data_IF_209827396062
#
_entry.id   IF_209827396062
#
_cell.length_a   1.000
_cell.length_b   1.000
_cell.length_c   1.000
_cell.angle_alpha   90.00
_cell.angle_beta   90.00
_cell.angle_gamma   90.00
#
_symmetry.space_group_name_H-M   'P 1'
#
loop_
_entity.id
_entity.type
_entity.pdbx_description
1 polymer ?
#
# COMPACT_ATOMS: atom_id res chain seq x y z
N UNK A 1 68.10 14.00 8.53
CA UNK A 1 66.78 13.03 9.00
C UNK A 1 66.20 14.86 8.74
N UNK A 2 65.16 15.23 7.49
CA UNK A 2 64.40 16.31 7.99
C UNK A 2 63.38 15.78 7.72
N UNK A 3 62.35 16.15 8.49
CA UNK A 3 60.82 15.89 8.32
C UNK A 3 60.22 16.66 7.83
N UNK A 4 59.71 16.37 6.09
CA UNK A 4 58.72 17.13 5.20
C UNK A 4 57.50 17.38 5.93
N UNK A 5 57.21 18.29 6.69
CA UNK A 5 55.36 18.24 7.30
C UNK A 5 54.94 18.64 5.84
N UNK A 6 53.81 17.65 5.75
CA UNK A 6 52.61 17.66 5.19
C UNK A 6 51.78 18.84 5.04
N UNK A 7 52.24 20.14 4.30
CA UNK A 7 51.04 20.87 4.32
C UNK A 7 50.02 20.49 3.28
N UNK A 8 48.99 20.33 3.45
CA UNK A 8 48.08 20.24 2.73
C UNK A 8 48.09 21.57 1.93
N UNK A 9 48.03 21.62 0.84
CA UNK A 9 48.21 22.64 -0.30
C UNK A 9 46.60 23.00 -0.53
N UNK A 10 46.03 24.60 -0.55
CA UNK A 10 44.90 24.78 -0.30
C UNK A 10 44.24 24.53 -1.91
N UNK A 11 44.90 24.20 -2.67
CA UNK A 11 44.86 23.77 -4.05
C UNK A 11 44.45 22.35 -3.80
N UNK A 12 44.64 21.50 -3.07
CA UNK A 12 44.54 20.14 -3.26
C UNK A 12 42.95 19.97 -2.44
N UNK A 13 42.54 20.94 -1.42
CA UNK A 13 42.16 20.96 -0.57
C UNK A 13 40.44 21.18 -1.57
N UNK A 14 40.82 22.26 -2.75
CA UNK A 14 39.62 22.85 -3.17
C UNK A 14 39.37 21.64 -4.21
N UNK A 15 40.47 20.90 -4.78
CA UNK A 15 39.98 20.04 -5.59
C UNK A 15 39.36 19.19 -4.99
N UNK A 16 39.40 18.48 -3.71
CA UNK A 16 38.56 17.44 -3.27
C UNK A 16 37.30 17.83 -3.15
N UNK A 17 37.15 19.04 -2.17
CA UNK A 17 35.78 19.48 -2.58
C UNK A 17 35.08 19.91 -3.97
N UNK A 18 35.88 19.96 -4.82
CA UNK A 18 35.49 20.39 -6.05
C UNK A 18 34.75 19.12 -6.52
N UNK A 19 35.22 17.91 -6.69
CA UNK A 19 35.33 16.33 -6.85
C UNK A 19 34.48 16.04 -5.86
N UNK A 20 34.24 16.10 -4.58
CA UNK A 20 33.06 16.01 -3.88
C UNK A 20 31.54 16.28 -4.05
N UNK A 21 31.71 18.16 -5.38
CA UNK A 21 30.43 18.16 -5.49
C UNK A 21 30.03 17.98 -6.67
N UNK A 22 30.96 17.32 -7.68
CA UNK A 22 30.68 16.89 -8.86
C UNK A 22 30.10 15.13 -8.22
N UNK A 23 30.65 14.60 -7.43
CA UNK A 23 29.91 13.47 -7.15
C UNK A 23 28.51 13.05 -6.50
N UNK A 24 28.50 14.58 -5.47
CA UNK A 24 26.88 14.65 -4.91
C UNK A 24 25.90 15.30 -5.80
N UNK A 25 26.24 15.89 -6.92
CA UNK A 25 25.35 16.39 -7.97
C UNK A 25 24.33 15.61 -7.92
N UNK A 26 24.57 14.53 -8.64
CA UNK A 26 23.51 13.27 -9.15
C UNK A 26 23.19 13.18 -8.17
N UNK A 27 23.27 12.62 -6.84
CA UNK A 27 22.59 12.27 -5.59
C UNK A 27 21.34 13.29 -5.33
N UNK A 28 21.70 14.91 -5.12
CA UNK A 28 20.60 15.02 -5.06
C UNK A 28 19.60 15.88 -6.16
N UNK A 29 20.14 15.21 -7.18
CA UNK A 29 19.21 15.39 -8.58
C UNK A 29 18.44 13.99 -8.28
N UNK A 30 18.62 13.04 -7.50
CA UNK A 30 18.07 11.97 -7.55
C UNK A 30 17.12 11.42 -6.15
N UNK A 31 17.53 12.51 -5.34
CA UNK A 31 16.63 12.61 -3.98
C UNK A 31 15.03 13.15 -3.96
N UNK A 32 14.75 13.85 -4.65
CA UNK A 32 12.93 14.00 -4.58
C UNK A 32 12.31 12.73 -5.09
N UNK A 33 12.67 11.92 -6.30
CA UNK A 33 12.55 10.92 -6.94
C UNK A 33 12.28 9.41 -6.35
N UNK A 34 13.58 9.48 -5.12
CA UNK A 34 13.66 8.71 -4.31
C UNK A 34 12.70 8.94 -2.85
N UNK A 35 12.73 9.86 -2.37
CA UNK A 35 11.64 10.27 -1.42
C UNK A 35 9.93 9.77 -1.91
N UNK A 36 9.43 10.60 -2.77
CA UNK A 36 8.26 9.95 -3.84
C UNK A 36 7.94 8.48 -4.08
N UNK A 37 9.10 7.76 -4.62
CA UNK A 37 8.68 6.61 -4.66
C UNK A 37 8.60 6.19 -2.91
N UNK A 38 9.21 6.54 -2.25
CA UNK A 38 9.48 5.86 -0.75
C UNK A 38 8.04 6.40 -0.03
N UNK A 39 7.46 7.32 -0.21
CA UNK A 39 6.02 8.09 0.16
C UNK A 39 5.01 7.16 -0.50
N UNK A 40 5.26 7.13 -1.76
CA UNK A 40 4.19 6.05 -2.76
C UNK A 40 4.40 4.64 -1.96
N UNK A 41 5.29 4.21 -1.96
CA UNK A 41 5.38 2.61 -1.50
C UNK A 41 5.14 2.63 0.44
N UNK A 42 4.78 3.65 0.84
CA UNK A 42 4.11 3.44 1.94
C UNK A 42 2.61 3.33 1.99
N UNK A 43 2.70 4.05 1.22
CA UNK A 43 0.64 4.54 1.06
C UNK A 43 0.30 3.18 0.32
N UNK A 44 0.96 2.54 -0.13
CA UNK A 44 0.55 1.27 -0.86
C UNK A 44 -0.01 0.17 -0.19
N UNK A 45 1.56 0.19 0.89
CA UNK A 45 1.65 -0.92 2.33
C UNK A 45 0.68 -0.40 2.88
N UNK A 46 0.00 0.88 3.28
CA UNK A 46 -1.49 1.00 4.43
C UNK A 46 -2.22 0.75 3.57
N UNK A 47 -2.58 0.68 1.85
CA UNK A 47 -3.72 0.62 1.47
C UNK A 47 -3.94 -1.45 1.35
N UNK A 48 -3.14 -1.70 1.28
CA UNK A 48 -2.70 -2.73 1.24
C UNK A 48 -3.10 -3.60 2.54
N UNK A 49 -2.97 -3.26 3.76
CA UNK A 49 -3.16 -3.38 5.08
C UNK A 49 -4.67 -3.40 5.22
N UNK A 50 -5.15 -2.35 4.90
CA UNK A 50 -6.45 -2.04 4.71
C UNK A 50 -7.13 -2.83 4.50
N UNK A 51 -7.27 -2.99 3.02
CA UNK A 51 -7.63 -4.31 2.52
C UNK A 51 -7.64 -5.44 2.86
N UNK A 52 -6.50 -6.16 3.11
CA UNK A 52 -5.90 -7.27 3.95
C UNK A 52 -7.10 -7.70 4.96
N UNK A 53 -7.56 -6.45 6.08
CA UNK A 53 -7.84 -6.12 7.38
C UNK A 53 -9.68 -6.39 7.06
N UNK A 54 -9.86 -5.64 6.03
CA UNK A 54 -11.27 -5.76 5.61
C UNK A 54 -12.05 -7.40 4.79
N UNK A 55 -10.59 -7.66 4.34
CA UNK A 55 -10.83 -9.20 3.79
C UNK A 55 -11.40 -9.86 4.89
N UNK A 56 -10.14 -9.86 5.98
CA UNK A 56 -10.41 -10.70 6.98
C UNK A 56 -11.61 -10.87 7.70
N UNK A 57 -11.82 -9.80 8.22
CA UNK A 57 -13.26 -9.11 8.84
C UNK A 57 -14.52 -9.82 7.83
N UNK A 58 -14.54 -9.55 6.85
CA UNK A 58 -15.25 -10.33 5.79
C UNK A 58 -15.28 -11.87 5.97
N UNK A 59 -14.24 -12.09 5.76
CA UNK A 59 -14.32 -13.63 5.21
C UNK A 59 -14.73 -14.34 7.16
N UNK A 60 -13.94 -13.87 8.16
CA UNK A 60 -14.36 -14.82 9.38
C UNK A 60 -15.89 -14.27 10.02
N UNK A 61 -16.85 -13.21 9.43
CA UNK A 61 -17.82 -13.33 9.67
C UNK A 61 -18.80 -14.53 8.84
N UNK A 62 -18.47 -14.75 7.17
CA UNK A 62 -18.97 -15.52 6.20
C UNK A 62 -18.60 -17.15 6.78
N UNK A 63 -17.68 -17.39 7.55
CA UNK A 63 -17.32 -18.70 7.77
C UNK A 63 -17.96 -18.84 8.98
N UNK A 64 -18.38 -17.52 9.94
CA UNK A 64 -19.40 -17.58 11.63
C UNK A 64 -20.53 -17.99 11.14
N UNK A 65 -21.32 -17.68 9.61
CA UNK A 65 -22.60 -17.80 9.11
C UNK A 65 -23.26 -16.76 9.09
N UNK A 66 -22.49 -15.08 9.43
CA UNK A 66 -23.10 -14.09 9.28
C UNK A 66 -23.95 -14.06 8.24
N UNK A 67 -24.91 -13.36 8.05
CA UNK A 67 -25.54 -12.76 6.68
C UNK A 67 -24.54 -11.84 5.43
N UNK A 68 -24.38 -12.89 4.56
CA UNK A 68 -23.23 -12.01 3.65
C UNK A 68 -23.57 -10.11 3.55
N UNK A 69 -22.59 -9.34 3.65
CA UNK A 69 -23.11 -7.93 3.83
C UNK A 69 -23.41 -7.35 2.42
N UNK A 70 -23.10 -8.09 0.94
CA UNK A 70 -23.79 -7.35 -0.14
C UNK A 70 -22.20 -6.60 -0.41
N UNK A 71 -22.11 -5.35 -1.05
CA UNK A 71 -21.40 -4.48 -1.21
C UNK A 71 -21.70 -3.52 -0.54
N UNK A 72 -20.50 -2.65 0.11
CA UNK A 72 -20.45 -1.61 0.98
C UNK A 72 -19.09 -0.81 0.91
N UNK A 73 -18.92 0.37 1.52
CA UNK A 73 -17.65 1.30 1.72
C UNK A 73 -17.35 1.85 3.01
N UNK A 74 -15.98 2.01 3.37
CA UNK A 74 -15.66 2.10 4.60
C UNK A 74 -14.67 3.30 4.65
N UNK A 75 -14.55 4.26 5.35
CA UNK A 75 -13.21 5.23 5.82
C UNK A 75 -12.05 4.23 6.39
N UNK A 76 -10.72 4.30 5.95
CA UNK A 76 -9.77 3.47 6.22
C UNK A 76 -9.33 4.37 7.72
N UNK A 77 -9.03 3.20 8.62
CA UNK A 77 -8.83 3.75 9.73
C UNK A 77 -7.15 4.02 9.84
N UNK A 78 -6.68 5.07 10.15
CA UNK A 78 -5.40 5.79 10.05
C UNK A 78 -4.23 6.42 8.59
N UNK A 79 -5.50 6.41 7.96
CA UNK A 79 -5.11 7.49 6.15
C UNK A 79 -5.87 7.81 5.68
N UNK A 80 -5.96 9.60 5.86
CA UNK A 80 -6.51 10.44 5.36
C UNK A 80 -7.04 10.19 3.79
N UNK A 81 -8.32 10.57 3.62
CA UNK A 81 -8.85 9.90 2.39
C UNK A 81 -8.90 8.66 2.13
N UNK A 82 -8.78 7.89 2.55
CA UNK A 82 -8.61 6.38 2.27
C UNK A 82 -9.80 5.79 2.53
N UNK A 83 -10.18 4.98 1.39
CA UNK A 83 -11.74 4.33 1.26
C UNK A 83 -11.67 2.86 0.76
N UNK A 84 -12.23 2.29 1.89
CA UNK A 84 -11.98 0.73 1.67
C UNK A 84 -13.76 0.33 0.89
N UNK A 85 -13.60 -0.43 -0.37
CA UNK A 85 -14.70 -0.75 -0.91
C UNK A 85 -15.06 -2.49 -1.11
N UNK A 86 -15.83 -3.00 -0.54
CA UNK A 86 -16.31 -4.18 -0.74
C UNK A 86 -17.61 -4.74 -1.67
N UNK A 87 -17.54 -6.23 -2.11
CA UNK A 87 -18.56 -6.38 -2.48
C UNK A 87 -18.37 -7.98 -2.24
N UNK A 88 -19.61 -8.96 -1.93
CA UNK A 88 -20.05 -10.43 -1.45
C UNK A 88 -20.59 -10.84 -2.60
N UNK A 89 -20.42 -11.62 -3.60
CA UNK A 89 -21.19 -12.37 -4.62
C UNK A 89 -21.11 -13.99 -3.58
N UNK A 90 -22.51 -14.51 -3.97
CA UNK A 90 -22.43 -15.91 -3.15
C UNK A 90 -22.85 -16.71 -4.48
N UNK A 91 -21.28 -17.66 -4.94
CA UNK A 91 -21.78 -18.22 -6.17
C UNK A 91 -22.46 -19.88 -5.97
N UNK A 92 -22.04 -19.88 -4.22
CA UNK A 92 -23.24 -21.44 -4.28
C UNK A 92 -23.61 -21.32 -2.87
N UNK A 93 -24.81 -21.16 -2.87
CA UNK A 93 -25.62 -21.97 -1.44
C UNK A 93 -26.51 -22.65 -1.72
N UNK A 94 -26.48 -23.51 -0.88
CA UNK A 94 -27.35 -24.90 -0.43
C UNK A 94 -28.17 -24.66 0.66
N UNK A 95 -29.10 -24.97 0.81
CA UNK A 95 -30.15 -24.51 1.91
C UNK A 95 -29.82 -26.03 3.03
N UNK A 96 -29.14 -27.41 1.86
CA UNK A 96 -29.07 -28.64 2.81
C UNK A 96 -27.98 -28.19 3.94
N UNK A 97 -28.78 -28.78 5.30
CA UNK A 97 -27.31 -28.60 6.33
C UNK A 97 -26.58 -29.51 6.01
N UNK A 98 -25.35 -28.90 6.41
CA UNK A 98 -23.83 -29.20 6.04
C UNK A 98 -23.36 -29.59 4.21
N UNK A 99 -23.60 -28.56 3.46
CA UNK A 99 -23.30 -28.94 2.39
C UNK A 99 -22.84 -27.01 2.10
N UNK A 100 -23.19 -26.32 2.87
CA UNK A 100 -22.27 -25.10 3.27
C UNK A 100 -22.79 -23.95 1.79
N UNK A 101 -21.83 -22.63 1.92
CA UNK A 101 -22.03 -21.59 1.14
C UNK A 101 -20.56 -21.10 0.46
N UNK A 102 -20.28 -21.15 -1.05
CA UNK A 102 -19.34 -20.65 -1.48
C UNK A 102 -19.16 -18.88 -2.06
N UNK A 103 -18.31 -18.26 -0.99
CA UNK A 103 -18.72 -16.61 -2.02
C UNK A 103 -17.62 -16.09 -2.15
N UNK A 104 -17.53 -15.47 -3.33
CA UNK A 104 -16.31 -14.34 -4.01
C UNK A 104 -16.75 -13.23 -3.39
N UNK A 105 -15.43 -12.77 -2.30
CA UNK A 105 -15.05 -11.75 -1.69
C UNK A 105 -13.96 -10.80 -2.52
N UNK A 106 -14.49 -10.09 -2.88
CA UNK A 106 -13.75 -8.52 -3.60
C UNK A 106 -13.64 -7.75 -2.74
N UNK A 107 -12.13 -7.10 -2.37
CA UNK A 107 -12.42 -5.59 -1.44
C UNK A 107 -10.95 -5.21 -2.47
N UNK A 108 -11.39 -3.46 -2.52
CA UNK A 108 -10.49 -2.54 -2.69
C UNK A 108 -10.08 -1.53 -2.11
N UNK A 109 -9.09 -1.14 -1.67
CA UNK A 109 -8.91 -0.01 -1.21
C UNK A 109 -8.14 1.15 -1.63
N UNK A 110 -8.58 1.93 -1.98
CA UNK A 110 -7.94 3.61 -2.73
C UNK A 110 -7.66 4.81 -1.63
N UNK A 111 -6.95 5.20 -2.00
CA UNK A 111 -6.80 6.77 -1.80
C UNK A 111 -7.34 7.66 -3.02
N UNK A 112 -8.91 8.06 -2.15
CA UNK A 112 -10.05 9.28 -2.93
C UNK A 112 -9.38 10.34 -2.82
N UNK A 113 -8.27 11.11 -3.94
CA UNK A 113 -7.86 12.07 -3.68
C UNK A 113 -8.56 12.75 -4.12
N UNK A 114 -10.10 12.58 -4.92
CA UNK A 114 -10.85 13.58 -5.14
C UNK A 114 -12.01 13.44 -4.59
N UNK A 115 -11.87 13.05 -3.44
CA UNK A 115 -13.58 13.04 -2.47
C UNK A 115 -14.61 12.72 -3.25
N UNK A 116 -14.41 12.05 -3.84
CA UNK A 116 -15.63 11.35 -4.96
C UNK A 116 -16.51 10.07 -4.04
N UNK A 117 -15.74 9.92 -3.08
CA UNK A 117 -16.72 8.55 -2.55
C UNK A 117 -16.45 7.13 -2.73
N UNK A 118 -15.82 7.14 -3.74
CA UNK A 118 -15.10 5.72 -4.86
C UNK A 118 -14.27 5.79 -5.39
N UNK A 119 -13.73 4.35 -5.45
CA UNK A 119 -12.11 4.00 -5.87
C UNK A 119 -12.03 4.74 -7.88
N UNK A 120 -11.77 5.24 -8.18
CA UNK A 120 -11.68 5.29 -9.35
C UNK A 120 -10.66 4.96 -10.29
N UNK A 121 -10.66 4.26 -11.33
CA UNK A 121 -9.39 3.59 -11.92
C UNK A 121 -8.17 4.75 -11.99
N UNK A 122 -8.16 5.46 -11.84
CA UNK A 122 -6.60 6.58 -11.97
C UNK A 122 -6.41 6.81 -10.50
N UNK A 123 -6.93 6.11 -9.80
CA UNK A 123 -6.14 6.40 -8.07
C UNK A 123 -5.36 5.05 -7.56
N UNK A 124 -4.60 5.57 -7.17
CA UNK A 124 -3.64 4.23 -6.12
C UNK A 124 -4.84 3.36 -5.35
N UNK A 125 -4.67 2.32 -6.01
CA UNK A 125 -5.63 1.25 -5.95
C UNK A 125 -4.76 -0.13 -5.35
N UNK A 126 -5.53 -0.95 -4.50
CA UNK A 126 -5.35 -2.22 -3.94
C UNK A 126 -6.46 -2.94 -4.28
N UNK A 127 -6.57 -3.99 -4.69
CA UNK A 127 -7.24 -4.94 -4.84
C UNK A 127 -6.84 -6.43 -4.64
N UNK A 128 -7.95 -7.09 -3.61
CA UNK A 128 -7.65 -8.60 -3.51
C UNK A 128 -9.19 -9.13 -3.64
N UNK A 129 -8.74 -10.23 -4.23
CA UNK A 129 -10.14 -11.03 -4.98
C UNK A 129 -9.95 -12.42 -4.03
N UNK A 130 -11.06 -12.68 -3.66
CA UNK A 130 -10.62 -14.17 -2.87
C UNK A 130 -12.03 -15.20 -2.67
N UNK A 131 -12.19 -16.44 -2.37
CA UNK A 131 -13.15 -17.04 -2.13
C UNK A 131 -13.55 -18.01 -1.22
N UNK A 132 -14.24 -17.37 -0.35
CA UNK A 132 -14.23 -18.13 1.22
C UNK A 132 -15.61 -18.97 1.67
N UNK A 133 -15.59 -19.83 2.32
CA UNK A 133 -15.97 -21.53 2.07
C UNK A 133 -16.94 -21.05 3.78
N UNK A 134 -18.16 -21.53 4.01
CA UNK A 134 -18.35 -21.63 5.12
C UNK A 134 -18.16 -22.95 5.88
N UNK A 135 -17.15 -24.00 5.44
CA UNK A 135 -16.41 -25.04 6.18
C UNK A 135 -15.33 -25.00 5.72
N UNK A 136 -14.40 -25.14 6.26
CA UNK A 136 -13.13 -26.34 6.49
C UNK A 136 -12.64 -27.17 5.30
#
# INVERSE_FOLDING_TARGET
MIARERGHTLLEVLVSVLLLGLALAPLLQLYPSLVAANESHRDRAQLAAAASSKLEELGQGLRRGTASPGAGSAACPGLPNCLVTWEVQTELSSATPRVGSLWTVRVTACADANSSGACEAQEPQVRYDTKVTSRP
#
